data_IF_969064492023
#
_entry.id   IF_969064492023
#
_cell.length_a   1.000
_cell.length_b   1.000
_cell.length_c   1.000
_cell.angle_alpha   90.00
_cell.angle_beta   90.00
_cell.angle_gamma   90.00
#
_symmetry.space_group_name_H-M   'P 1'
#
loop_
_entity.id
_entity.type
_entity.pdbx_description
1 polymer ?
#
# COMPACT_ATOMS: atom_id res chain seq x y z
N UNK A 1 -10.33 -8.21 42.55
CA UNK A 1 -9.14 -8.04 42.05
C UNK A 1 -9.46 -7.74 40.50
N UNK A 2 -8.35 -7.11 39.79
CA UNK A 2 -8.06 -6.21 38.96
C UNK A 2 -9.32 -6.14 37.51
N UNK A 3 -9.86 -6.84 37.45
CA UNK A 3 -10.67 -7.24 36.19
C UNK A 3 -12.28 -6.50 36.53
N UNK A 4 -12.68 -5.76 38.04
CA UNK A 4 -13.96 -5.28 37.95
C UNK A 4 -13.78 -3.96 37.90
N UNK A 5 -12.96 -3.10 37.54
CA UNK A 5 -12.60 -1.59 37.45
C UNK A 5 -12.79 -1.13 36.23
N UNK A 6 -12.68 -1.83 34.93
CA UNK A 6 -13.01 -1.30 33.60
C UNK A 6 -14.05 -1.27 33.10
N UNK A 7 -15.14 -1.95 34.38
CA UNK A 7 -16.64 -1.82 33.72
C UNK A 7 -17.27 -0.59 33.93
N UNK A 8 -16.97 0.22 34.96
CA UNK A 8 -17.44 1.26 35.52
C UNK A 8 -16.59 2.69 35.20
N UNK A 9 -15.65 2.57 34.36
CA UNK A 9 -15.26 3.67 33.44
C UNK A 9 -15.74 4.02 32.19
N UNK A 10 -16.87 2.47 31.34
CA UNK A 10 -17.41 3.11 30.04
C UNK A 10 -18.42 3.51 30.10
N UNK A 11 -19.13 3.80 31.14
CA UNK A 11 -21.05 3.43 32.04
C UNK A 11 -20.81 5.35 31.95
N UNK A 12 -19.38 5.93 32.34
CA UNK A 12 -19.80 7.49 32.93
C UNK A 12 -19.46 8.78 31.71
N UNK A 13 -19.37 7.81 30.87
CA UNK A 13 -19.09 8.96 29.69
C UNK A 13 -20.41 9.13 29.13
N UNK A 14 -21.34 8.49 28.94
CA UNK A 14 -22.54 8.70 27.81
C UNK A 14 -23.50 9.78 28.00
N UNK A 15 -23.63 9.94 29.89
CA UNK A 15 -24.70 11.03 30.70
C UNK A 15 -24.19 11.97 30.78
N UNK A 16 -22.78 12.93 29.97
CA UNK A 16 -21.96 14.14 29.96
C UNK A 16 -22.76 14.80 28.28
N UNK A 17 -22.76 13.97 26.94
CA UNK A 17 -23.19 14.73 26.25
C UNK A 17 -25.01 15.03 25.61
N UNK A 18 -25.69 14.86 26.63
CA UNK A 18 -27.24 15.47 26.70
C UNK A 18 -28.26 16.31 27.38
N UNK A 19 -27.01 17.05 27.46
CA UNK A 19 -27.73 18.30 28.01
C UNK A 19 -26.82 19.88 27.76
N UNK A 20 -27.40 20.08 26.50
CA UNK A 20 -27.37 22.01 25.82
C UNK A 20 -28.01 22.06 24.50
N UNK A 21 -29.27 22.02 24.55
CA UNK A 21 -29.83 22.26 23.14
C UNK A 21 -31.32 22.82 23.71
N UNK A 22 -31.35 23.60 24.71
CA UNK A 22 -32.82 24.72 24.44
C UNK A 22 -32.84 25.70 25.29
N UNK A 23 -32.59 26.97 24.48
CA UNK A 23 -33.22 28.26 24.87
C UNK A 23 -33.00 28.70 23.50
N UNK A 24 -33.67 29.95 22.63
CA UNK A 24 -33.44 30.82 22.06
C UNK A 24 -34.29 30.83 20.81
N UNK A 25 -35.54 30.95 21.06
CA UNK A 25 -37.03 31.32 19.98
C UNK A 25 -36.82 32.91 19.82
N UNK A 26 -37.31 33.45 18.49
CA UNK A 26 -38.09 34.69 18.29
C UNK A 26 -37.30 35.64 17.45
N UNK A 27 -37.50 36.24 16.11
CA UNK A 27 -38.92 36.76 15.64
C UNK A 27 -38.50 37.37 14.38
N UNK A 28 -39.38 37.54 13.46
CA UNK A 28 -40.08 38.48 12.38
C UNK A 28 -39.36 38.53 11.22
N UNK A 29 -40.00 39.19 9.81
CA UNK A 29 -41.28 38.74 9.28
C UNK A 29 -41.02 38.93 8.16
N UNK A 30 -41.77 38.12 7.07
CA UNK A 30 -43.18 38.27 5.96
C UNK A 30 -42.07 39.32 4.90
N UNK A 31 -42.63 38.90 3.59
CA UNK A 31 -43.48 39.35 2.48
C UNK A 31 -43.32 38.50 1.10
N UNK A 32 -43.76 37.72 0.77
CA UNK A 32 -45.64 38.28 0.12
C UNK A 32 -44.77 38.39 -1.10
N UNK A 33 -45.67 37.80 -1.98
CA UNK A 33 -46.24 37.62 -3.84
C UNK A 33 -45.20 37.24 -4.71
N UNK A 34 -45.63 36.43 -5.96
CA UNK A 34 -46.87 35.49 -6.32
C UNK A 34 -47.11 35.22 -7.47
N UNK A 35 -47.84 34.18 -7.78
CA UNK A 35 -48.71 33.92 -8.65
C UNK A 35 -48.38 33.28 -9.98
N UNK A 36 -48.29 32.11 -10.88
CA UNK A 36 -49.62 31.57 -11.16
C UNK A 36 -49.40 30.40 -11.97
N UNK A 37 -49.65 29.37 -11.77
CA UNK A 37 -50.71 28.55 -12.47
C UNK A 37 -50.21 27.64 -13.92
N UNK A 38 -50.54 26.50 -13.91
CA UNK A 38 -51.51 25.79 -14.20
C UNK A 38 -51.22 23.85 -14.55
N UNK A 39 -51.67 22.91 -13.34
CA UNK A 39 -52.78 21.95 -13.85
C UNK A 39 -52.36 21.35 -15.44
N UNK A 40 -52.72 20.02 -14.81
CA UNK A 40 -53.43 19.25 -15.24
C UNK A 40 -52.80 17.51 -14.54
N UNK A 41 -53.96 16.96 -14.02
CA UNK A 41 -54.00 15.42 -13.86
C UNK A 41 -55.24 14.58 -14.66
N UNK A 42 -55.15 13.66 -14.93
CA UNK A 42 -55.42 12.79 -14.58
C UNK A 42 -55.26 11.14 -15.21
N UNK A 43 -54.91 10.06 -14.46
CA UNK A 43 -55.83 9.04 -14.17
C UNK A 43 -55.25 7.84 -13.71
N UNK A 44 -55.26 7.26 -12.78
CA UNK A 44 -55.47 5.82 -12.43
C UNK A 44 -56.52 5.11 -13.07
N UNK A 45 -56.53 3.79 -13.29
CA UNK A 45 -56.92 2.77 -12.16
C UNK A 45 -56.18 1.13 -11.71
N UNK A 46 -56.44 1.16 -10.27
CA UNK A 46 -55.88 -0.23 -9.99
C UNK A 46 -56.73 -1.33 -10.01
N UNK A 47 -56.41 -2.39 -10.38
CA UNK A 47 -56.96 -3.89 -9.60
C UNK A 47 -56.03 -5.35 -9.28
N UNK A 48 -56.57 -5.54 -8.38
CA UNK A 48 -55.45 -6.75 -7.64
C UNK A 48 -55.89 -8.32 -7.99
N UNK A 49 -55.23 -9.25 -8.15
CA UNK A 49 -55.60 -10.61 -7.47
C UNK A 49 -53.92 -11.30 -7.37
N UNK A 50 -53.63 -11.99 -6.93
CA UNK A 50 -54.03 -13.31 -5.70
C UNK A 50 -53.34 -13.71 -4.83
N UNK A 51 -53.60 -13.80 -3.90
CA UNK A 51 -53.10 -14.68 -3.12
C UNK A 51 -52.65 -16.37 -3.27
N UNK A 52 -51.70 -17.41 -3.28
CA UNK A 52 -51.62 -18.74 -3.45
C UNK A 52 -50.72 -19.15 -2.51
N UNK A 53 -50.98 -20.15 -1.39
CA UNK A 53 -50.84 -20.65 -0.13
C UNK A 53 -49.13 -21.59 -0.49
N UNK A 54 -48.67 -21.02 0.75
CA UNK A 54 -47.97 -22.03 0.95
C UNK A 54 -48.41 -23.54 1.23
N UNK A 55 -47.11 -24.72 1.32
CA UNK A 55 -47.25 -25.96 1.74
C UNK A 55 -46.52 -26.68 2.97
N UNK A 56 -47.37 -27.02 3.94
CA UNK A 56 -47.26 -27.46 4.76
C UNK A 56 -45.83 -28.62 4.99
N UNK A 57 -45.18 -28.40 6.33
CA UNK A 57 -44.46 -29.05 7.02
C UNK A 57 -44.67 -30.22 7.35
N UNK A 58 -44.18 -31.60 6.99
CA UNK A 58 -44.02 -32.93 7.33
C UNK A 58 -43.09 -33.30 7.73
N UNK A 59 -43.30 -33.42 9.22
CA UNK A 59 -42.27 -34.76 9.98
C UNK A 59 -42.60 -35.91 9.65
N UNK A 60 -41.01 -35.95 10.01
CA UNK A 60 -41.05 -37.75 9.92
C UNK A 60 -40.60 -38.25 10.89
N UNK A 61 -40.76 -39.22 11.79
CA UNK A 61 -40.19 -39.64 13.26
C UNK A 61 -39.58 -40.17 12.98
N UNK A 62 -38.45 -40.43 14.08
CA UNK A 62 -37.54 -41.33 14.22
C UNK A 62 -38.20 -43.13 14.20
N UNK A 63 -37.20 -43.52 13.61
CA UNK A 63 -36.86 -45.59 14.21
C UNK A 63 -35.47 -45.56 14.29
N UNK A 64 -35.52 -46.32 15.82
CA UNK A 64 -34.70 -46.65 16.84
C UNK A 64 -34.87 -48.30 16.28
N UNK A 65 -33.84 -48.51 15.51
CA UNK A 65 -33.71 -50.69 15.25
C UNK A 65 -32.59 -50.88 15.68
N UNK A 66 -32.81 -51.11 17.02
CA UNK A 66 -31.76 -52.72 17.54
C UNK A 66 -31.82 -53.48 17.22
N UNK A 67 -30.81 -54.30 16.47
CA UNK A 67 -30.60 -55.64 16.62
C UNK A 67 -29.35 -56.05 17.15
N UNK A 68 -29.99 -57.22 17.58
CA UNK A 68 -28.19 -57.78 18.94
C UNK A 68 -27.75 -58.91 18.55
N UNK A 69 -26.88 -59.05 19.04
CA UNK A 69 -25.63 -60.20 19.44
C UNK A 69 -26.02 -61.60 18.67
N UNK A 70 -25.34 -62.02 17.80
CA UNK A 70 -24.65 -63.35 17.87
C UNK A 70 -23.13 -63.62 17.18
N UNK A 71 -22.56 -64.01 17.73
CA UNK A 71 -20.97 -64.83 17.69
C UNK A 71 -20.79 -65.65 16.70
N UNK A 72 -20.27 -66.26 16.33
CA UNK A 72 -18.99 -67.65 16.40
C UNK A 72 -17.75 -67.50 16.84
N UNK A 73 -17.33 -68.50 17.21
CA UNK A 73 -15.94 -69.08 17.42
C UNK A 73 -15.08 -68.65 16.76
N UNK A 74 -13.59 -68.38 16.90
CA UNK A 74 -12.54 -68.71 17.12
C UNK A 74 -11.90 -69.64 16.01
N UNK A 75 -10.55 -68.64 15.63
CA UNK A 75 -9.66 -69.17 14.22
C UNK A 75 -8.33 -68.72 14.78
N UNK A 76 -7.33 -69.18 15.35
CA UNK A 76 -6.27 -68.68 15.63
C UNK A 76 -5.84 -68.59 14.68
N UNK A 77 -5.47 -67.57 14.17
CA UNK A 77 -3.78 -66.98 13.16
C UNK A 77 -2.79 -66.29 14.21
N UNK A 78 -1.79 -67.45 13.51
CA UNK A 78 -0.03 -66.28 14.39
C UNK A 78 -0.29 -65.48 14.42
N UNK A 79 0.26 -64.48 15.50
CA UNK A 79 0.77 -63.22 15.05
C UNK A 79 1.88 -63.70 15.54
N UNK A 80 2.47 -63.07 13.88
CA UNK A 80 3.75 -62.16 13.39
C UNK A 80 3.89 -61.22 14.43
N UNK A 81 5.04 -60.76 15.53
CA UNK A 81 5.04 -59.62 15.59
C UNK A 81 5.96 -59.04 14.93
N UNK A 82 5.89 -58.05 14.17
CA UNK A 82 5.96 -56.93 14.00
C UNK A 82 7.14 -56.32 14.87
N UNK A 83 7.99 -56.20 14.85
CA UNK A 83 8.96 -55.48 15.79
C UNK A 83 9.10 -53.90 14.83
N UNK A 84 8.43 -52.82 15.85
CA UNK A 84 8.07 -51.89 15.56
C UNK A 84 9.32 -51.06 15.75
N UNK A 85 10.61 -51.47 14.32
CA UNK A 85 11.92 -50.32 14.45
C UNK A 85 11.43 -49.20 14.02
N UNK A 86 11.31 -48.37 15.23
CA UNK A 86 10.93 -46.35 15.09
C UNK A 86 12.24 -46.28 14.21
N UNK A 87 11.75 -45.93 12.85
CA UNK A 87 12.15 -45.29 11.98
C UNK A 87 11.86 -43.51 12.61
N UNK A 88 12.80 -43.44 13.56
CA UNK A 88 13.71 -41.83 13.79
C UNK A 88 13.73 -41.22 12.09
N UNK A 89 12.74 -41.09 11.28
CA UNK A 89 12.72 -40.07 10.43
C UNK A 89 13.31 -39.21 11.42
N UNK A 90 14.84 -38.94 10.91
CA UNK A 90 15.57 -37.86 11.17
C UNK A 90 14.76 -36.97 10.08
N UNK A 91 13.65 -36.12 10.72
CA UNK A 91 13.08 -34.80 9.70
C UNK A 91 14.55 -33.89 9.67
N UNK A 92 14.99 -33.93 8.42
CA UNK A 92 16.56 -33.09 7.83
C UNK A 92 15.87 -32.09 8.14
N UNK A 93 16.71 -31.48 9.14
CA UNK A 93 16.19 -30.25 9.78
C UNK A 93 16.49 -29.06 8.07
N UNK A 94 15.20 -28.70 7.86
CA UNK A 94 14.82 -27.86 6.73
C UNK A 94 16.19 -26.57 6.72
N UNK A 95 17.18 -26.64 5.64
CA UNK A 95 18.20 -25.39 6.24
C UNK A 95 17.97 -24.27 6.78
N UNK A 96 18.49 -24.16 7.97
CA UNK A 96 18.02 -23.41 8.99
C UNK A 96 18.07 -21.82 7.82
N UNK A 97 17.75 -21.73 7.06
CA UNK A 97 17.70 -20.40 5.67
C UNK A 97 18.15 -18.74 6.73
N UNK A 98 18.93 -18.46 5.95
CA UNK A 98 20.18 -17.18 6.13
C UNK A 98 19.52 -15.81 6.99
N UNK A 99 18.39 -16.06 7.13
CA UNK A 99 17.99 -14.81 8.20
C UNK A 99 18.32 -14.60 9.06
N UNK A 100 19.04 -15.07 9.69
CA UNK A 100 20.22 -14.82 11.00
C UNK A 100 21.50 -14.06 10.37
N UNK A 101 21.88 -14.86 9.40
CA UNK A 101 22.96 -14.22 8.39
C UNK A 101 22.82 -12.44 8.68
N UNK A 102 21.82 -11.96 8.21
CA UNK A 102 21.22 -10.89 7.59
C UNK A 102 20.97 -10.03 8.71
N UNK A 103 19.90 -10.56 9.74
CA UNK A 103 18.98 -9.65 10.33
C UNK A 103 19.43 -8.22 11.13
N UNK A 104 20.85 -7.96 11.54
CA UNK A 104 21.32 -6.70 11.90
C UNK A 104 21.55 -6.00 10.84
N UNK A 105 22.08 -6.45 9.68
CA UNK A 105 22.02 -5.67 8.05
C UNK A 105 20.33 -5.32 7.48
N UNK A 106 19.60 -6.09 7.81
CA UNK A 106 17.86 -5.51 7.59
C UNK A 106 17.53 -4.38 8.39
N UNK A 107 17.61 -4.63 9.63
CA UNK A 107 17.73 -3.58 10.74
C UNK A 107 17.88 -2.15 10.61
N UNK A 108 19.55 -2.52 10.14
CA UNK A 108 20.02 -1.32 9.94
C UNK A 108 19.34 -0.48 9.15
N UNK A 109 19.52 -1.17 7.95
CA UNK A 109 18.98 -0.45 6.27
C UNK A 109 17.69 0.01 6.85
N UNK A 110 16.58 -0.94 7.24
CA UNK A 110 15.40 -0.64 7.36
C UNK A 110 15.22 0.89 8.18
N UNK A 111 16.14 1.05 9.27
CA UNK A 111 15.94 1.90 9.96
C UNK A 111 16.35 3.45 9.13
N UNK A 112 17.71 3.04 8.90
CA UNK A 112 18.68 4.09 7.30
C UNK A 112 17.58 4.68 6.97
N UNK A 113 16.58 3.95 6.15
CA UNK A 113 15.60 4.21 5.02
C UNK A 113 14.83 5.41 5.69
N UNK A 114 14.34 5.39 6.73
CA UNK A 114 13.61 6.18 7.59
C UNK A 114 13.88 6.82 7.99
N UNK A 115 15.12 7.49 8.00
CA UNK A 115 15.61 8.82 8.80
C UNK A 115 14.70 10.12 8.76
N UNK A 116 14.21 10.67 10.35
CA UNK A 116 13.82 12.06 9.93
C UNK A 116 14.23 13.03 8.98
N UNK A 117 13.67 13.55 8.20
CA UNK A 117 13.60 14.43 7.19
C UNK A 117 14.03 14.28 5.69
N UNK A 118 13.83 12.26 5.68
CA UNK A 118 14.27 11.91 4.26
C UNK A 118 13.50 11.36 4.15
N UNK A 119 13.43 10.65 2.43
CA UNK A 119 12.38 9.44 2.43
C UNK A 119 13.13 9.17 1.08
N UNK A 120 12.45 8.12 -0.10
CA UNK A 120 12.95 7.75 -1.08
C UNK A 120 12.44 8.09 -2.23
N UNK A 121 13.48 8.12 -3.35
CA UNK A 121 13.42 8.45 -4.47
C UNK A 121 12.67 7.30 -5.52
N UNK A 122 11.35 6.95 -5.82
CA UNK A 122 10.71 5.98 -6.33
C UNK A 122 11.50 6.20 -7.77
N UNK A 123 12.31 6.25 -8.82
CA UNK A 123 13.04 6.04 -10.11
C UNK A 123 12.91 4.67 -10.33
N UNK A 124 12.08 3.72 -10.45
CA UNK A 124 11.75 2.27 -11.07
C UNK A 124 11.06 2.06 -11.84
N UNK A 125 10.50 3.26 -12.49
CA UNK A 125 9.90 3.21 -13.85
C UNK A 125 10.59 2.15 -14.68
N UNK A 126 9.82 0.86 -15.43
CA UNK A 126 9.78 -0.06 -16.07
C UNK A 126 10.14 0.46 -17.87
N UNK A 127 11.35 0.36 -18.59
CA UNK A 127 11.28 1.26 -19.95
C UNK A 127 10.30 1.43 -20.52
N UNK A 128 9.11 0.89 -20.74
CA UNK A 128 7.82 1.34 -21.45
C UNK A 128 7.23 2.79 -20.51
N UNK A 129 7.31 2.20 -19.32
CA UNK A 129 7.04 3.75 -18.22
C UNK A 129 7.42 4.87 -18.04
N UNK A 130 8.52 4.80 -18.03
CA UNK A 130 9.72 5.75 -18.02
C UNK A 130 9.92 6.42 -19.71
N UNK A 131 9.51 5.65 -20.61
CA UNK A 131 9.18 6.17 -22.23
C UNK A 131 7.76 6.85 -22.09
N UNK A 132 7.19 6.36 -21.43
CA UNK A 132 5.92 7.60 -22.00
C UNK A 132 5.72 8.97 -21.38
N UNK A 133 7.29 9.24 -19.77
CA UNK A 133 7.59 10.20 -19.41
C UNK A 133 8.25 11.01 -20.77
N UNK A 134 9.36 10.46 -20.80
CA UNK A 134 10.13 10.76 -21.82
C UNK A 134 9.73 11.54 -23.41
N UNK A 135 8.57 10.92 -24.12
CA UNK A 135 7.66 10.95 -24.71
C UNK A 135 6.90 12.24 -24.08
N UNK A 136 6.31 12.62 -23.08
CA UNK A 136 5.28 13.79 -23.14
C UNK A 136 5.96 15.26 -23.14
N UNK A 137 7.82 15.02 -23.16
CA UNK A 137 8.69 16.19 -23.13
C UNK A 137 9.12 16.17 -24.79
N UNK A 138 9.27 15.61 -25.46
CA UNK A 138 9.43 15.17 -27.06
C UNK A 138 10.32 14.23 -27.61
N UNK A 139 10.96 13.69 -26.00
CA UNK A 139 11.89 12.89 -26.37
C UNK A 139 11.81 11.23 -26.69
N UNK A 140 12.66 10.88 -27.75
CA UNK A 140 12.74 9.33 -28.01
C UNK A 140 13.16 8.65 -26.71
N UNK A 141 12.66 7.19 -26.43
CA UNK A 141 12.74 6.22 -25.50
C UNK A 141 14.22 5.20 -25.67
N UNK A 142 15.12 5.96 -25.74
CA UNK A 142 16.50 5.40 -25.99
C UNK A 142 16.86 5.02 -24.08
N UNK A 143 17.61 3.98 -24.64
CA UNK A 143 18.79 3.41 -23.74
C UNK A 143 19.49 4.89 -22.84
N UNK A 144 19.98 5.70 -23.56
CA UNK A 144 20.94 7.05 -23.37
C UNK A 144 20.36 7.88 -22.94
N UNK A 145 19.19 8.00 -23.56
CA UNK A 145 17.75 9.23 -22.72
C UNK A 145 17.68 9.05 -21.36
N UNK A 146 17.28 7.27 -21.32
CA UNK A 146 16.82 6.68 -20.37
C UNK A 146 17.80 6.68 -18.80
N UNK A 147 19.15 6.67 -19.49
CA UNK A 147 20.57 7.19 -18.76
C UNK A 147 20.62 7.86 -18.39
N UNK A 148 20.37 9.36 -19.49
CA UNK A 148 20.82 10.68 -19.12
C UNK A 148 19.60 11.19 -18.12
N UNK A 149 18.49 10.75 -18.18
CA UNK A 149 17.31 11.00 -16.80
C UNK A 149 17.58 10.39 -15.75
N UNK A 150 17.89 8.92 -15.61
CA UNK A 150 18.38 8.80 -14.21
C UNK A 150 20.05 9.26 -13.87
N UNK A 151 20.81 9.83 -14.59
CA UNK A 151 22.27 10.29 -14.21
C UNK A 151 21.70 11.87 -13.20
N UNK A 152 20.24 12.22 -14.05
CA UNK A 152 20.22 13.51 -13.55
C UNK A 152 20.00 13.93 -12.07
N UNK A 153 19.00 13.21 -11.53
CA UNK A 153 18.41 12.35 -10.54
C UNK A 153 19.47 12.19 -9.47
N UNK A 154 20.26 11.37 -9.71
CA UNK A 154 21.20 10.82 -9.17
C UNK A 154 22.48 11.71 -8.80
N UNK A 155 23.08 12.66 -9.63
CA UNK A 155 23.89 13.35 -9.41
C UNK A 155 23.43 15.14 -9.13
N UNK A 156 21.68 15.12 -8.47
CA UNK A 156 21.62 16.28 -7.99
C UNK A 156 22.14 16.51 -6.66
N UNK A 157 22.90 18.02 -6.89
CA UNK A 157 23.82 18.07 -5.90
C UNK A 157 22.63 18.29 -4.67
N UNK A 158 23.22 17.75 -3.35
CA UNK A 158 22.54 17.87 -1.97
C UNK A 158 21.28 17.01 -1.95
N UNK A 159 20.68 16.36 -2.49
CA UNK A 159 19.59 15.50 -2.80
C UNK A 159 19.51 14.60 -1.27
N UNK A 160 20.81 14.50 -1.62
CA UNK A 160 21.15 12.88 0.03
C UNK A 160 20.80 13.78 1.50
N UNK A 161 20.53 14.88 1.82
CA UNK A 161 20.20 15.39 2.72
C UNK A 161 18.52 15.25 2.64
N UNK A 162 17.66 14.64 1.70
CA UNK A 162 16.19 14.34 1.74
C UNK A 162 16.14 12.92 1.61
N UNK A 163 16.33 12.94 0.91
CA UNK A 163 16.59 11.19 0.33
C UNK A 163 17.67 9.91 0.90
N UNK A 164 17.13 9.18 0.95
CA UNK A 164 17.68 8.08 1.91
C UNK A 164 18.36 6.76 1.19
N UNK A 165 17.30 6.64 -0.08
CA UNK A 165 17.42 5.48 -0.88
C UNK A 165 16.47 6.13 -1.95
N UNK A 166 17.18 4.68 -3.34
CA UNK A 166 16.78 5.33 -4.33
C UNK A 166 16.08 3.82 -5.07
N UNK A 167 15.05 3.99 -4.93
CA UNK A 167 14.38 2.34 -6.48
C UNK A 167 14.64 2.57 -7.72
N UNK A 168 15.25 1.56 -8.16
CA UNK A 168 15.97 1.43 -9.29
C UNK A 168 14.84 0.49 -10.01
N UNK A 169 15.34 0.45 -11.83
CA UNK A 169 14.89 -0.78 -12.41
C UNK A 169 16.12 -1.63 -12.67
N UNK A 170 15.59 -2.88 -13.13
CA UNK A 170 16.81 -3.79 -12.87
C UNK A 170 18.21 -3.28 -14.51
N UNK A 171 17.57 -2.30 -15.21
CA UNK A 171 18.40 -1.78 -16.46
C UNK A 171 19.17 -0.95 -15.51
N UNK A 172 18.89 -0.19 -15.04
CA UNK A 172 19.07 1.34 -14.29
C UNK A 172 20.20 0.65 -13.44
N UNK A 173 19.77 -0.76 -12.31
CA UNK A 173 20.96 -1.02 -11.21
C UNK A 173 22.35 -1.87 -11.84
N UNK A 174 22.55 -1.93 -13.34
CA UNK A 174 23.64 -2.83 -13.79
C UNK A 174 24.09 -1.56 -14.70
N UNK A 175 23.75 -0.39 -14.83
CA UNK A 175 24.15 0.92 -15.93
C UNK A 175 25.23 1.76 -15.62
N UNK A 176 25.96 1.85 -16.01
CA UNK A 176 26.90 3.11 -15.51
C UNK A 176 26.39 4.56 -16.23
N UNK A 177 26.89 5.38 -15.17
CA UNK A 177 26.65 6.55 -15.56
C UNK A 177 27.29 7.30 -17.10
N UNK A 178 27.06 8.41 -17.60
CA UNK A 178 28.56 8.81 -18.72
C UNK A 178 29.55 8.45 -18.77
N UNK A 179 30.28 9.22 -17.23
CA UNK A 179 31.72 8.32 -16.82
C UNK A 179 32.21 6.98 -16.93
N UNK A 180 31.59 6.39 -17.12
CA UNK A 180 31.13 4.80 -16.95
C UNK A 180 31.69 4.42 -15.23
N UNK A 181 30.95 5.14 -14.53
CA UNK A 181 30.46 4.55 -13.08
C UNK A 181 29.99 4.00 -12.92
N UNK A 182 29.51 2.68 -11.87
CA UNK A 182 28.24 2.67 -11.62
C UNK A 182 27.03 3.01 -11.34
N UNK A 183 25.85 3.14 -11.24
CA UNK A 183 24.83 3.96 -10.74
C UNK A 183 24.76 3.69 -9.45
N UNK A 184 24.93 2.25 -8.99
CA UNK A 184 24.97 2.28 -7.37
C UNK A 184 25.87 2.58 -6.87
N UNK A 185 27.45 2.40 -7.69
CA UNK A 185 28.29 3.51 -6.85
C UNK A 185 28.15 5.65 -6.52
N UNK A 186 27.74 5.65 -7.44
CA UNK A 186 26.87 7.14 -7.67
C UNK A 186 26.04 7.04 -6.42
N UNK A 187 25.21 6.38 -5.88
CA UNK A 187 24.34 6.29 -5.09
C UNK A 187 24.88 5.95 -3.54
N UNK A 188 25.66 5.53 -3.49
CA UNK A 188 26.81 5.40 -2.30
C UNK A 188 27.77 6.73 -2.15
N UNK A 189 28.47 7.20 -3.21
CA UNK A 189 29.08 8.15 -2.71
C UNK A 189 28.24 9.20 -2.30
N UNK A 190 26.83 9.15 -2.44
CA UNK A 190 25.92 10.45 -2.10
C UNK A 190 25.34 10.01 -0.54
N UNK A 191 25.88 8.76 -0.10
CA UNK A 191 24.86 8.35 1.03
C UNK A 191 23.68 7.66 0.69
N UNK A 192 23.30 7.79 -0.10
CA UNK A 192 22.00 7.21 -0.86
C UNK A 192 21.81 5.94 -0.92
N UNK A 193 20.91 5.08 -0.06
CA UNK A 193 20.82 3.55 -0.47
C UNK A 193 20.29 2.65 -1.62
N UNK A 194 21.09 2.17 -2.21
CA UNK A 194 20.53 1.60 -3.79
C UNK A 194 19.58 0.64 -3.02
N UNK A 195 18.35 0.28 -3.94
CA UNK A 195 17.30 -0.89 -3.82
C UNK A 195 16.99 -0.85 -5.21
N UNK A 196 15.80 -2.19 -5.53
CA UNK A 196 15.56 -2.59 -6.88
C UNK A 196 14.19 -3.02 -6.28
N UNK A 197 13.30 -2.37 -7.85
CA UNK A 197 12.26 -3.12 -8.39
C UNK A 197 12.27 -4.75 -8.19
N UNK A 198 11.46 -5.32 -8.25
CA UNK A 198 11.07 -6.77 -8.03
C UNK A 198 10.57 -7.47 -9.17
N UNK A 199 9.45 -6.93 -8.53
CA UNK A 199 7.85 -7.77 -9.73
C UNK A 199 8.24 -7.50 -11.22
N UNK A 200 7.44 -8.12 -11.68
CA UNK A 200 7.19 -8.39 -12.97
C UNK A 200 6.01 -7.92 -13.75
N UNK A 201 5.30 -7.09 -13.11
CA UNK A 201 3.75 -6.09 -13.42
C UNK A 201 3.02 -6.59 -13.39
N UNK A 202 2.12 -6.61 -13.18
CA UNK A 202 0.17 -6.70 -13.21
C UNK A 202 -0.30 -7.67 -14.10
N UNK A 203 -0.74 -9.00 -13.87
CA UNK A 203 -1.54 -9.47 -14.80
C UNK A 203 -3.39 -9.86 -14.22
N UNK A 204 -4.21 -9.87 -15.28
CA UNK A 204 -5.85 -10.26 -15.14
C UNK A 204 -5.58 -11.07 -13.83
N UNK A 205 -6.30 -11.14 -12.74
CA UNK A 205 -6.81 -12.27 -12.13
C UNK A 205 -7.83 -13.10 -12.36
N UNK A 206 -8.29 -13.71 -12.87
CA UNK A 206 -9.00 -14.50 -13.09
C UNK A 206 -9.34 -15.43 -11.84
N UNK A 207 -11.12 -15.21 -12.52
CA UNK A 207 -12.10 -15.37 -11.27
C UNK A 207 -12.34 -14.48 -10.29
N UNK A 208 -11.54 -13.34 -10.30
CA UNK A 208 -11.98 -12.21 -9.38
C UNK A 208 -12.43 -11.26 -10.20
N UNK A 209 -12.90 -9.60 -9.88
CA UNK A 209 -13.72 -8.79 -10.12
C UNK A 209 -13.33 -8.11 -11.72
N UNK A 210 -14.45 -7.35 -11.92
CA UNK A 210 -13.88 -6.91 -13.66
C UNK A 210 -12.28 -5.76 -12.85
N UNK A 211 -11.35 -6.32 -13.79
CA UNK A 211 -9.91 -5.13 -13.94
C UNK A 211 -9.10 -5.96 -12.74
N UNK A 212 -9.60 -6.46 -11.61
CA UNK A 212 -8.29 -7.29 -10.82
C UNK A 212 -7.80 -7.59 -11.36
N UNK A 213 -5.98 -7.52 -10.68
CA UNK A 213 -4.81 -8.08 -10.94
C UNK A 213 -3.88 -8.87 -9.66
N UNK A 214 -3.51 -9.43 -10.71
CA UNK A 214 -2.50 -10.17 -9.33
C UNK A 214 -0.72 -9.39 -10.04
N UNK A 215 0.42 -10.18 -9.31
CA UNK A 215 1.81 -9.51 -9.17
C UNK A 215 2.39 -10.72 -9.74
N UNK A 216 3.51 -10.79 -10.76
CA UNK A 216 4.12 -11.71 -10.97
C UNK A 216 5.44 -11.48 -10.78
N UNK A 217 6.48 -12.26 -10.90
CA UNK A 217 7.66 -12.55 -10.19
C UNK A 217 8.23 -13.05 -9.72
N UNK A 218 7.68 -14.29 -8.90
CA UNK A 218 7.92 -14.90 -7.59
C UNK A 218 8.94 -16.06 -8.20
N UNK A 219 8.37 -16.72 -9.28
CA UNK A 219 9.68 -17.57 -10.16
C UNK A 219 10.64 -16.92 -9.90
N UNK A 220 12.14 -18.05 -9.46
CA UNK A 220 12.97 -17.18 -9.48
C UNK A 220 13.70 -15.99 -8.88
N UNK A 221 12.87 -15.76 -7.93
CA UNK A 221 13.14 -14.63 -7.13
C UNK A 221 14.22 -14.32 -6.24
N UNK A 222 14.72 -15.60 -5.94
CA UNK A 222 15.89 -15.85 -4.60
C UNK A 222 17.14 -15.46 -5.41
N UNK A 223 16.89 -16.30 -6.60
CA UNK A 223 18.42 -16.20 -7.37
C UNK A 223 18.58 -14.76 -7.98
N UNK A 224 17.59 -14.11 -8.41
CA UNK A 224 17.56 -12.52 -8.65
C UNK A 224 17.94 -11.91 -7.55
N UNK A 225 17.34 -11.74 -6.57
CA UNK A 225 17.53 -10.90 -5.13
C UNK A 225 19.14 -11.28 -4.80
N UNK A 226 19.58 -12.07 -4.66
CA UNK A 226 21.23 -12.92 -4.85
C UNK A 226 22.09 -11.55 -5.31
N UNK A 227 21.94 -11.87 -6.75
CA UNK A 227 22.57 -11.04 -8.01
C UNK A 227 22.14 -9.78 -7.78
N UNK A 228 21.33 -9.07 -6.96
CA UNK A 228 20.97 -7.44 -6.92
C UNK A 228 21.84 -6.98 -5.74
N UNK A 229 21.69 -7.86 -4.49
CA UNK A 229 22.47 -7.87 -3.70
C UNK A 229 24.06 -7.85 -3.91
N UNK A 230 24.55 -8.66 -4.50
CA UNK A 230 26.06 -8.92 -4.92
C UNK A 230 26.45 -7.56 -6.01
N UNK A 231 24.98 -6.90 -6.86
CA UNK A 231 25.35 -5.94 -7.67
C UNK A 231 25.31 -4.15 -6.74
N UNK A 232 24.73 -4.85 -5.61
CA UNK A 232 25.01 -3.62 -4.33
C UNK A 232 23.77 -2.67 -3.92
N UNK A 233 22.42 -3.61 -4.29
CA UNK A 233 21.42 -3.04 -3.82
C UNK A 233 21.24 -3.94 -2.27
N UNK A 234 20.07 -2.78 -1.39
CA UNK A 234 20.24 -3.34 0.10
C UNK A 234 18.85 -3.50 0.44
N UNK A 235 17.88 -2.76 -0.29
CA UNK A 235 16.67 -3.32 -0.17
C UNK A 235 15.70 -3.34 -1.85
N UNK A 236 14.59 -4.19 -1.74
CA UNK A 236 13.84 -4.74 -2.83
C UNK A 236 11.98 -3.80 -2.49
N UNK A 237 11.85 -3.50 -3.66
CA UNK A 237 10.24 -3.16 -3.84
C UNK A 237 9.27 -3.96 -4.43
N UNK A 238 7.92 -4.30 -4.04
CA UNK A 238 7.08 -5.22 -4.60
C UNK A 238 5.72 -4.66 -4.68
N UNK A 239 5.34 -4.07 -5.50
CA UNK A 239 3.92 -3.32 -6.05
C UNK A 239 2.59 -4.64 -6.57
N UNK A 240 1.80 -4.44 -5.15
CA UNK A 240 0.36 -5.09 -5.87
C UNK A 240 -0.74 -3.64 -5.66
N UNK A 241 -1.64 -3.74 -6.97
CA UNK A 241 -2.56 -3.26 -7.37
C UNK A 241 -3.49 -3.08 -7.13
N UNK A 242 -4.76 -2.62 -6.04
CA UNK A 242 -5.99 -3.31 -5.90
C UNK A 242 -6.93 -2.42 -5.76
N UNK A 243 -7.67 -2.67 -7.06
CA UNK A 243 -9.21 -1.72 -7.84
C UNK A 243 -10.20 -1.51 -6.49
N UNK A 244 -10.22 -0.29 -6.33
CA UNK A 244 -11.80 -0.16 -5.62
C UNK A 244 -13.38 0.56 -6.45
N UNK A 245 -13.95 -0.51 -6.34
CA UNK A 245 -14.84 -0.72 -7.23
C UNK A 245 -16.13 -1.17 -6.64
N UNK A 246 -17.16 0.06 -5.95
CA UNK A 246 -18.16 -0.69 -5.15
C UNK A 246 -19.15 -1.24 -5.38
N UNK A 247 -19.58 -0.50 -6.45
CA UNK A 247 -20.75 -1.70 -7.45
C UNK A 247 -20.84 -3.07 -8.12
N UNK A 248 -19.31 -3.34 -8.46
CA UNK A 248 -19.17 -4.97 -8.21
C UNK A 248 -17.96 -5.39 -7.12
N UNK A 249 -18.08 -5.14 -6.08
CA UNK A 249 -17.42 -5.54 -5.15
C UNK A 249 -15.74 -6.14 -4.81
N UNK A 250 -15.52 -4.52 -5.25
CA UNK A 250 -13.61 -4.56 -5.54
C UNK A 250 -13.50 -3.83 -4.30
N UNK A 251 -12.02 -4.40 -3.99
CA UNK A 251 -11.50 -5.34 -4.06
C UNK A 251 -12.07 -6.75 -3.72
N UNK A 252 -12.03 -7.47 -4.01
CA UNK A 252 -12.72 -8.86 -3.86
C UNK A 252 -11.76 -9.84 -2.97
N UNK A 253 -12.24 -10.62 -1.93
CA UNK A 253 -11.77 -11.42 -1.02
C UNK A 253 -10.27 -12.40 -1.79
N UNK A 254 -10.29 -12.76 -2.88
CA UNK A 254 -10.13 -13.50 -3.66
C UNK A 254 -8.64 -12.33 -4.15
N UNK A 255 -8.22 -11.21 -4.54
CA UNK A 255 -7.95 -10.48 -5.00
C UNK A 255 -6.90 -9.61 -3.75
N UNK A 256 -7.65 -9.44 -2.65
CA UNK A 256 -6.99 -9.32 -1.28
C UNK A 256 -5.55 -10.71 -1.09
N UNK A 257 -6.58 -11.39 -0.98
CA UNK A 257 -6.18 -12.48 -0.28
C UNK A 257 -4.72 -13.05 -1.39
N UNK A 258 -4.62 -13.29 -2.49
CA UNK A 258 -3.23 -13.53 -3.76
C UNK A 258 -2.38 -12.17 -3.47
N UNK A 259 -3.06 -11.18 -3.35
CA UNK A 259 -2.11 -9.74 -2.68
C UNK A 259 -1.08 -9.81 -1.77
N UNK A 260 -1.84 -10.30 -0.82
CA UNK A 260 -1.42 -10.46 0.44
C UNK A 260 -0.51 -11.59 0.72
N UNK A 261 -0.39 -12.76 0.10
CA UNK A 261 0.21 -13.80 -0.31
C UNK A 261 1.46 -13.58 -1.21
N UNK A 262 1.24 -12.99 -2.07
CA UNK A 262 2.43 -12.38 -2.72
C UNK A 262 2.92 -11.56 -2.10
N UNK A 263 2.48 -11.09 -1.45
CA UNK A 263 3.47 -9.90 -0.69
C UNK A 263 4.62 -10.20 0.35
N UNK A 264 4.10 -11.17 1.35
CA UNK A 264 4.56 -12.11 2.53
C UNK A 264 5.59 -12.89 1.68
N UNK A 265 5.20 -13.60 0.77
CA UNK A 265 6.62 -14.77 -0.27
C UNK A 265 7.23 -14.03 -0.62
N UNK A 266 7.06 -12.69 -1.09
CA UNK A 266 7.66 -11.89 -2.12
C UNK A 266 8.90 -11.62 -0.77
N UNK A 267 8.75 -10.88 0.66
CA UNK A 267 9.06 -10.04 1.44
C UNK A 267 9.85 -11.16 2.44
N UNK A 268 9.45 -12.27 2.75
CA UNK A 268 10.08 -13.32 2.97
C UNK A 268 11.76 -13.45 2.31
N UNK A 269 11.57 -13.92 0.45
CA UNK A 269 12.76 -14.12 -0.06
C UNK A 269 13.17 -13.02 0.05
N UNK A 270 12.88 -11.89 -0.02
CA UNK A 270 13.92 -10.60 0.01
C UNK A 270 15.23 -11.16 1.22
N UNK A 271 14.52 -11.02 2.33
CA UNK A 271 14.81 -11.20 3.81
C UNK A 271 16.15 -12.02 3.44
N UNK A 272 15.99 -13.25 2.83
CA UNK A 272 16.92 -14.04 2.80
C UNK A 272 18.16 -14.25 2.14
N UNK A 273 17.81 -13.05 1.12
CA UNK A 273 18.69 -12.62 -0.08
C UNK A 273 19.08 -11.36 0.87
N UNK A 274 18.75 -10.90 1.62
CA UNK A 274 19.85 -9.68 2.39
C UNK A 274 19.57 -8.17 1.79
N UNK A 275 18.18 -8.58 1.29
CA UNK A 275 17.25 -7.14 1.32
C UNK A 275 16.03 -6.65 1.86
N UNK A 276 16.22 -5.46 2.29
CA UNK A 276 15.10 -5.06 3.19
C UNK A 276 13.90 -5.07 2.57
N UNK A 277 12.45 -5.68 2.73
CA UNK A 277 11.31 -5.34 1.59
C UNK A 277 10.17 -4.27 2.11
N UNK A 278 10.42 -3.75 1.05
CA UNK A 278 8.99 -2.44 0.62
C UNK A 278 8.05 -3.12 0.38
N UNK A 279 6.74 -3.42 0.89
CA UNK A 279 5.74 -3.86 0.67
C UNK A 279 4.50 -3.00 -0.08
N UNK A 280 4.35 -3.17 -0.79
CA UNK A 280 3.30 -2.13 -1.14
C UNK A 280 2.26 -2.36 -1.71
N UNK A 281 1.31 -2.62 -0.70
CA UNK A 281 -0.16 -3.11 -1.30
C UNK A 281 -1.09 -1.60 -1.63
N UNK A 282 -0.82 -1.45 -2.58
CA UNK A 282 -1.32 -0.15 -3.50
C UNK A 282 -2.97 -0.40 -3.34
N UNK A 283 -3.48 0.61 -2.97
CA UNK A 283 -5.34 1.16 -3.05
C UNK A 283 -5.48 2.26 -3.88
N UNK A 284 -5.79 1.49 -5.36
CA UNK A 284 -6.02 2.69 -6.74
C UNK A 284 -6.88 3.80 -5.89
N UNK A 285 -6.89 4.91 -6.21
CA UNK A 285 -8.01 5.65 -5.98
C UNK A 285 -8.84 6.34 -7.58
N UNK A 286 -8.66 5.03 -8.36
CA UNK A 286 -9.58 5.95 -9.83
C UNK A 286 -11.21 5.13 -9.01
N UNK A 287 -11.88 5.97 -9.51
CA UNK A 287 -13.33 6.14 -9.19
C UNK A 287 -14.06 6.60 -8.33
N UNK A 288 -15.24 6.96 -7.92
CA UNK A 288 -16.46 7.63 -7.27
C UNK A 288 -16.56 7.21 -5.68
N UNK A 289 -15.53 6.63 -4.86
CA UNK A 289 -15.53 5.75 -3.95
C UNK A 289 -15.33 6.81 -2.61
N UNK A 290 -16.00 7.24 -1.85
CA UNK A 290 -15.97 8.01 -0.49
C UNK A 290 -14.55 7.80 0.34
N UNK A 291 -14.27 8.54 1.30
CA UNK A 291 -12.94 8.44 2.38
C UNK A 291 -13.15 7.29 3.25
N UNK A 292 -14.74 7.25 3.21
CA UNK A 292 -15.26 5.42 4.66
C UNK A 292 -14.54 4.59 4.07
N UNK A 293 -14.86 4.18 2.49
CA UNK A 293 -14.89 3.72 1.77
C UNK A 293 -13.44 3.13 1.66
N UNK A 294 -12.47 3.71 1.30
CA UNK A 294 -10.77 4.06 1.32
C UNK A 294 -10.27 3.83 2.55
N UNK A 295 -10.93 4.07 4.21
CA UNK A 295 -10.44 3.24 5.34
C UNK A 295 -10.92 1.89 5.29
N UNK A 296 -12.42 1.75 5.18
CA UNK A 296 -12.48 0.34 5.15
C UNK A 296 -11.86 -1.20 4.06
N UNK A 297 -11.83 -0.45 3.19
CA UNK A 297 -10.33 -1.36 2.15
C UNK A 297 -9.09 -0.92 2.61
N UNK A 298 -8.64 -0.19 3.09
CA UNK A 298 -7.33 -0.32 3.47
C UNK A 298 -6.97 -0.94 4.57
N UNK A 299 -7.96 -0.53 5.79
CA UNK A 299 -8.39 -1.54 7.06
C UNK A 299 -8.24 -2.78 6.37
N UNK A 300 -8.81 -3.84 5.80
CA UNK A 300 -9.28 -5.05 5.17
C UNK A 300 -7.90 -5.65 4.59
N UNK A 301 -7.11 -4.70 3.71
CA UNK A 301 -6.17 -5.06 2.88
C UNK A 301 -5.20 -5.14 3.83
N UNK A 302 -4.86 -4.05 4.81
CA UNK A 302 -3.14 -4.30 5.35
C UNK A 302 -3.26 -5.31 6.76
N UNK A 303 -4.84 -5.31 7.27
CA UNK A 303 -4.94 -6.62 8.33
C UNK A 303 -4.79 -7.91 7.56
N UNK A 304 -4.91 -8.24 6.67
CA UNK A 304 -4.73 -9.43 5.51
C UNK A 304 -3.14 -9.59 5.43
N UNK A 305 -2.23 -8.85 5.03
CA UNK A 305 -0.68 -8.74 4.48
C UNK A 305 -0.32 -8.85 5.89
N UNK A 306 -0.67 -8.15 6.63
CA UNK A 306 0.07 -8.42 8.00
C UNK A 306 -0.11 -9.91 8.53
N UNK A 307 -1.46 -10.36 8.38
CA UNK A 307 -1.84 -11.85 8.86
C UNK A 307 -1.06 -12.86 7.98
N UNK A 308 -0.63 -12.31 6.42
CA UNK A 308 0.32 -13.34 6.09
C UNK A 308 1.62 -13.06 5.74
N UNK A 309 2.27 -11.57 6.34
CA UNK A 309 3.36 -11.45 6.71
C UNK A 309 4.25 -12.35 7.82
N UNK A 310 2.99 -12.58 8.58
CA UNK A 310 3.35 -12.95 9.84
C UNK A 310 3.29 -14.34 9.80
N UNK A 311 2.64 -14.95 8.82
CA UNK A 311 2.55 -16.82 8.65
C UNK A 311 3.48 -17.32 7.90
N UNK A 312 4.09 -16.27 7.36
CA UNK A 312 5.42 -16.68 6.30
C UNK A 312 6.78 -16.14 7.04
N UNK A 313 6.54 -15.70 8.47
CA UNK A 313 7.86 -15.43 9.20
C UNK A 313 8.23 -14.44 8.83
N UNK A 314 8.12 -13.68 8.29
CA UNK A 314 8.98 -12.50 7.62
C UNK A 314 9.40 -11.59 8.85
N UNK A 315 10.65 -11.13 9.07
CA UNK A 315 10.82 -10.27 10.31
C UNK A 315 10.26 -8.61 9.87
N UNK A 316 9.49 -8.33 11.21
CA UNK A 316 9.05 -6.86 10.95
C UNK A 316 10.21 -5.47 11.06
N UNK A 317 11.13 -5.93 11.81
CA UNK A 317 12.25 -4.85 11.86
C UNK A 317 13.07 -4.65 10.69
N UNK A 318 13.18 -5.59 10.27
CA UNK A 318 13.79 -5.51 8.61
C UNK A 318 13.29 -5.40 7.83
N UNK A 319 11.92 -4.37 7.34
CA UNK A 319 10.61 -4.66 6.21
C UNK A 319 10.20 -3.10 6.61
N UNK A 320 9.78 -2.76 5.21
CA UNK A 320 8.95 -1.17 5.29
C UNK A 320 7.36 -1.71 4.42
N UNK A 321 7.00 -0.58 4.94
CA UNK A 321 5.43 -0.61 4.40
C UNK A 321 5.43 0.69 3.33
N UNK A 322 4.83 0.70 1.74
CA UNK A 322 4.55 1.91 1.25
C UNK A 322 3.40 1.58 0.77
N UNK A 323 2.04 2.07 1.55
CA UNK A 323 0.84 2.30 1.71
C UNK A 323 0.50 3.52 0.49
N UNK A 324 -0.57 3.55 0.33
CA UNK A 324 -1.54 4.65 -0.30
C UNK A 324 -1.88 5.58 1.04
N UNK A 325 -2.30 6.74 1.40
CA UNK A 325 -2.77 7.45 2.01
C UNK A 325 -4.55 7.54 1.57
N UNK A 326 -5.31 7.55 2.95
CA UNK A 326 -6.70 6.94 3.02
C UNK A 326 -7.04 8.88 2.51
N UNK A 327 -7.28 8.73 0.67
CA UNK A 327 -8.03 9.59 0.24
C UNK A 327 -9.40 8.91 -0.58
N UNK A 328 -10.18 9.72 -0.81
CA UNK A 328 -11.47 9.35 -1.31
C UNK A 328 -10.85 9.37 -3.00
N UNK A 329 -11.52 8.60 -3.59
CA UNK A 329 -11.55 8.45 -5.54
C UNK A 329 -11.32 9.48 -6.18
N UNK A 330 -10.77 9.32 -7.08
CA UNK A 330 -10.71 10.87 -8.20
C UNK A 330 -11.48 11.39 -8.60
N UNK A 331 -12.87 10.66 -8.89
CA UNK A 331 -13.97 11.20 -9.26
C UNK A 331 -14.99 11.33 -8.20
N UNK A 332 -14.74 11.32 -6.95
CA UNK A 332 -15.77 11.08 -5.75
C UNK A 332 -16.14 12.76 -5.40
N UNK A 333 -17.59 13.19 -5.20
CA UNK A 333 -18.28 14.31 -4.96
C UNK A 333 -17.99 14.98 -4.10
N UNK A 334 -17.08 14.65 -3.12
CA UNK A 334 -16.24 14.84 -1.82
C UNK A 334 -14.88 14.81 -1.38
N UNK A 335 -14.13 15.85 -1.36
CA UNK A 335 -12.37 16.09 -1.67
C UNK A 335 -12.22 15.67 0.00
N UNK A 336 -12.30 15.18 0.42
CA UNK A 336 -12.04 15.35 1.83
C UNK A 336 -10.66 16.43 2.17
N UNK A 337 -10.83 17.30 3.29
CA UNK A 337 -10.06 18.19 3.58
C UNK A 337 -8.51 17.50 4.25
N UNK A 338 -7.58 18.14 4.29
CA UNK A 338 -5.87 17.33 4.28
C UNK A 338 -6.05 16.94 5.92
N UNK A 339 -7.15 17.61 6.83
CA UNK A 339 -6.94 17.39 8.20
C UNK A 339 -7.44 15.80 8.70
N UNK A 340 -8.76 15.62 7.65
CA UNK A 340 -9.76 14.36 7.46
C UNK A 340 -8.45 13.46 7.39
N UNK A 341 -7.75 13.90 5.62
CA UNK A 341 -7.29 12.62 5.06
C UNK A 341 -5.74 11.94 6.06
N UNK A 342 -5.32 12.90 6.90
CA UNK A 342 -4.27 12.75 7.80
C UNK A 342 -4.82 12.12 9.46
N UNK A 343 -5.70 12.27 9.64
CA UNK A 343 -6.43 11.78 11.01
C UNK A 343 -7.04 10.25 10.55
N UNK A 344 -7.23 9.94 9.30
CA UNK A 344 -7.79 8.42 9.00
C UNK A 344 -6.80 7.95 9.05
N UNK A 345 -6.12 8.46 7.95
CA UNK A 345 -4.59 7.49 7.54
C UNK A 345 -3.74 7.03 8.55
N UNK A 346 -3.66 7.70 10.36
CA UNK A 346 -3.01 7.33 10.94
C UNK A 346 -3.38 6.79 11.68
N UNK A 347 -4.96 6.50 11.92
CA UNK A 347 -6.05 5.92 12.32
C UNK A 347 -5.69 4.32 12.30
N UNK A 348 -5.67 4.31 10.78
CA UNK A 348 -6.10 3.06 9.74
C UNK A 348 -4.67 2.11 10.00
N UNK A 349 -3.41 3.41 9.99
CA UNK A 349 -2.24 2.53 10.09
C UNK A 349 -2.12 1.95 12.21
N UNK A 350 -2.42 3.01 12.69
CA UNK A 350 -2.40 2.62 14.38
C UNK A 350 -3.23 1.34 14.37
N UNK A 351 -4.59 1.26 13.67
CA UNK A 351 -5.25 -0.21 14.15
C UNK A 351 -4.24 -1.42 12.91
N UNK A 352 -3.98 -1.13 12.19
CA UNK A 352 -3.19 -2.38 11.26
C UNK A 352 -1.55 -2.58 11.03
N UNK A 353 -1.43 -1.67 11.33
CA UNK A 353 0.56 -2.07 11.08
C UNK A 353 0.99 -2.07 12.39
N UNK A 354 1.61 -3.33 12.66
CA UNK A 354 2.61 -3.43 13.57
C UNK A 354 3.33 -2.66 14.17
N UNK A 355 3.58 -2.17 15.84
CA UNK A 355 4.58 -1.29 16.28
C UNK A 355 5.96 -1.71 15.98
N UNK A 356 5.96 -3.08 16.08
CA UNK A 356 7.87 -3.04 15.35
C UNK A 356 8.01 -2.61 14.24
N UNK A 357 7.37 -2.27 13.05
CA UNK A 357 7.79 -1.94 11.83
C UNK A 357 8.52 -0.58 11.99
N UNK A 358 9.31 -0.32 11.00
CA UNK A 358 10.44 1.03 11.41
C UNK A 358 9.81 2.06 10.67
N UNK A 359 8.93 1.65 9.93
CA UNK A 359 8.64 3.27 9.12
C UNK A 359 7.73 2.60 8.14
N UNK A 360 7.28 3.71 7.49
CA UNK A 360 5.83 3.70 6.25
C UNK A 360 6.03 4.78 5.58
N UNK A 361 6.52 4.67 4.24
CA UNK A 361 6.67 5.15 3.34
C UNK A 361 6.09 5.40 2.15
N UNK A 362 4.78 6.01 2.40
CA UNK A 362 3.56 6.99 1.73
C UNK A 362 4.39 6.64 0.18
N UNK A 363 3.06 6.08 -0.87
CA UNK A 363 2.72 6.15 -2.21
C UNK A 363 2.35 7.82 -2.58
N UNK A 364 3.09 8.37 -3.63
CA UNK A 364 1.99 9.71 -3.78
C UNK A 364 0.70 9.14 -4.86
N UNK A 365 0.28 7.85 -5.70
CA UNK A 365 -0.69 7.31 -6.45
C UNK A 365 -1.31 8.34 -7.08
N UNK A 366 -0.63 9.17 -7.81
CA UNK A 366 -1.34 10.37 -9.03
C UNK A 366 -1.71 11.59 -8.13
N UNK A 367 -1.98 12.13 -6.97
CA UNK A 367 -1.81 13.16 -5.88
C UNK A 367 -0.59 14.27 -6.82
N UNK A 368 -1.19 15.46 -6.91
CA UNK A 368 -0.49 16.09 -7.19
C UNK A 368 1.27 16.71 -6.42
N UNK A 369 2.26 16.93 -6.61
CA UNK A 369 3.57 17.14 -5.91
C UNK A 369 3.31 18.05 -5.00
N UNK A 370 1.86 18.77 -4.98
CA UNK A 370 1.98 20.27 -3.36
C UNK A 370 1.10 19.26 -2.98
N UNK A 371 0.31 18.88 -3.06
CA UNK A 371 -1.38 17.77 -2.07
C UNK A 371 -0.71 16.80 -1.41
N UNK A 372 0.72 16.05 -2.14
CA UNK A 372 1.81 15.20 -1.61
C UNK A 372 2.04 15.13 -0.79
N UNK A 373 2.74 16.95 -0.23
CA UNK A 373 3.50 17.04 0.49
C UNK A 373 2.47 17.98 1.70
N UNK A 374 1.08 18.21 1.52
CA UNK A 374 0.67 19.07 2.00
C UNK A 374 -0.24 17.72 3.36
N UNK A 375 -0.41 16.49 2.59
CA UNK A 375 -1.21 15.26 3.09
C UNK A 375 0.36 14.81 4.18
N UNK A 376 1.08 14.63 3.50
CA UNK A 376 2.35 13.83 4.60
C UNK A 376 2.23 14.83 5.52
N UNK A 377 3.02 16.06 5.35
CA UNK A 377 2.74 17.36 6.87
C UNK A 377 1.80 17.00 7.39
N UNK A 378 0.39 16.84 6.84
CA UNK A 378 -0.83 16.39 8.60
C UNK A 378 -0.64 14.99 8.60
N UNK A 379 -0.58 14.39 8.09
CA UNK A 379 -0.40 13.21 8.70
C UNK A 379 0.97 13.62 9.68
N UNK A 380 1.93 13.75 9.38
CA UNK A 380 2.90 13.74 10.98
C UNK A 380 2.67 14.74 11.97
N UNK A 381 1.71 15.56 11.99
CA UNK A 381 1.34 16.60 12.83
C UNK A 381 0.39 15.99 13.66
N UNK A 382 -0.32 14.51 13.16
CA UNK A 382 -0.90 13.98 14.04
C UNK A 382 -0.69 13.41 15.08
N UNK A 383 -1.14 13.50 16.56
CA UNK A 383 -0.38 12.58 17.30
C UNK A 383 -0.51 11.08 17.46
N UNK A 384 0.36 10.70 17.76
CA UNK A 384 0.48 9.18 17.50
C UNK A 384 0.90 7.93 18.62
N UNK A 385 0.34 6.61 18.72
CA UNK A 385 0.73 6.23 19.88
C UNK A 385 2.04 4.94 19.28
N UNK A 386 2.07 4.96 17.75
CA UNK A 386 3.48 4.26 18.04
C UNK A 386 4.85 4.67 17.24
N UNK A 387 5.80 4.04 17.53
CA UNK A 387 7.18 4.97 17.14
C UNK A 387 7.94 4.96 15.73
N UNK A 388 6.74 4.24 14.87
CA UNK A 388 6.61 4.16 13.14
C UNK A 388 7.04 5.30 12.64
N UNK A 389 8.02 5.49 12.24
CA UNK A 389 8.53 6.77 11.14
C UNK A 389 7.04 6.50 9.87
N UNK A 390 6.88 8.02 9.48
CA UNK A 390 6.09 8.40 8.62
C UNK A 390 6.75 8.74 7.70
N UNK A 391 7.06 8.51 6.23
CA UNK A 391 7.62 9.45 5.13
C UNK A 391 7.47 9.01 3.98
N UNK A 392 7.55 9.80 3.07
CA UNK A 392 7.64 9.09 1.80
C UNK A 392 8.75 8.75 0.60
N UNK A 393 7.74 7.82 -0.17
CA UNK A 393 8.29 7.41 -1.47
C UNK A 393 7.93 7.48 -2.55
N UNK A 394 8.18 8.29 -2.93
CA UNK A 394 7.19 8.98 -4.30
C UNK A 394 8.08 8.81 -5.91
N UNK A 395 7.68 8.95 -6.59
CA UNK A 395 8.18 9.07 -7.97
C UNK A 395 7.45 10.33 -8.87
N UNK A 396 6.18 10.13 -9.27
CA UNK A 396 5.41 11.34 -10.05
C UNK A 396 5.92 12.68 -9.15
N UNK A 397 5.42 12.50 -7.92
CA UNK A 397 5.31 13.75 -6.74
C UNK A 397 6.93 14.32 -6.51
N UNK A 398 8.12 13.84 -7.06
CA UNK A 398 9.14 14.34 -6.91
C UNK A 398 10.04 14.79 -8.32
N UNK A 399 9.59 14.02 -9.19
CA UNK A 399 9.77 13.93 -10.50
C UNK A 399 8.95 14.85 -11.63
N UNK A 400 8.18 15.55 -11.53
CA UNK A 400 7.27 15.99 -12.45
C UNK A 400 7.82 17.54 -13.00
N UNK A 401 7.78 18.20 -11.77
CA UNK A 401 8.82 19.42 -12.04
C UNK A 401 9.41 19.18 -13.08
N UNK A 402 10.43 18.45 -12.31
CA UNK A 402 11.95 18.54 -12.84
C UNK A 402 11.86 17.95 -14.15
N UNK A 403 11.28 16.62 -14.66
CA UNK A 403 11.33 16.45 -16.13
C UNK A 403 10.71 17.34 -16.85
N UNK A 404 9.87 18.33 -16.22
CA UNK A 404 9.37 19.24 -17.45
C UNK A 404 10.08 20.41 -17.55
N UNK A 405 10.97 20.62 -16.07
CA UNK A 405 11.84 21.52 -16.57
C UNK A 405 13.28 21.17 -17.48
N UNK A 406 13.58 20.25 -17.65
CA UNK A 406 14.86 19.60 -18.10
C UNK A 406 14.60 19.58 -19.58
N UNK A 407 13.29 18.82 -20.47
CA UNK A 407 13.13 18.89 -21.77
C UNK A 407 13.45 17.95 -22.79
N UNK A 408 14.53 17.36 -21.50
CA UNK A 408 15.93 16.67 -22.71
C UNK A 408 17.33 17.17 -23.24
N UNK A 409 17.61 18.53 -22.55
CA UNK A 409 18.41 19.11 -22.73
C UNK A 409 19.52 19.86 -22.01
N UNK A 410 20.70 19.27 -22.44
CA UNK A 410 21.19 19.85 -21.25
C UNK A 410 22.17 21.00 -20.00
N UNK A 411 21.38 22.17 -21.59
CA UNK A 411 21.29 23.62 -20.61
C UNK A 411 20.48 23.65 -19.67
N UNK A 412 19.43 22.67 -19.42
CA UNK A 412 18.44 22.63 -18.08
C UNK A 412 18.33 21.99 -17.31
N UNK A 413 19.41 21.21 -17.36
CA UNK A 413 20.24 20.32 -16.23
C UNK A 413 20.06 20.87 -14.63
N UNK A 414 20.33 22.00 -14.90
CA UNK A 414 21.07 23.06 -13.45
C UNK A 414 19.50 23.06 -13.13
N UNK A 415 18.68 23.39 -13.98
CA UNK A 415 17.35 23.90 -13.57
C UNK A 415 16.43 22.93 -12.69
N UNK A 416 16.81 21.49 -13.39
CA UNK A 416 15.46 20.55 -13.48
C UNK A 416 16.46 19.88 -12.00
N UNK A 417 17.36 19.83 -11.77
CA UNK A 417 18.19 19.19 -10.75
C UNK A 417 17.59 20.29 -9.29
N UNK A 418 17.56 21.84 -9.33
CA UNK A 418 17.11 22.17 -8.61
C UNK A 418 15.14 21.87 -8.10
N UNK A 419 14.64 22.34 -9.32
CA UNK A 419 12.91 21.41 -8.76
C UNK A 419 13.30 20.29 -8.26
N UNK A 420 13.96 18.94 -8.67
CA UNK A 420 13.98 17.83 -7.60
C UNK A 420 14.40 18.14 -6.04
N UNK A 421 15.35 18.96 -6.20
CA UNK A 421 16.05 18.80 -4.95
C UNK A 421 15.29 19.99 -4.43
N UNK A 422 14.19 20.80 -4.23
CA UNK A 422 12.82 21.51 -3.72
C UNK A 422 11.94 20.67 -3.71
N UNK A 423 11.75 19.75 -4.78
CA UNK A 423 10.24 19.01 -3.69
C UNK A 423 10.72 17.42 -2.94
N UNK A 424 12.37 17.36 -2.88
CA UNK A 424 12.45 16.63 -2.12
C UNK A 424 13.22 17.31 -0.71
N UNK A 425 13.25 18.78 -1.01
CA UNK A 425 13.49 19.06 0.38
C UNK A 425 11.62 19.76 1.55
N UNK A 426 10.72 20.17 0.37
CA UNK A 426 9.65 20.37 0.56
C UNK A 426 8.61 18.71 1.18
N UNK A 427 9.50 17.65 0.86
CA UNK A 427 8.59 16.33 1.46
C UNK A 427 9.92 16.01 2.73
N UNK A 428 10.56 16.31 2.69
CA UNK A 428 11.35 16.34 3.92
C UNK A 428 11.00 16.70 4.92
N UNK A 429 10.55 18.15 5.10
CA UNK A 429 10.01 19.21 6.03
C UNK A 429 8.68 18.63 6.46
N UNK A 430 7.59 18.00 5.26
CA UNK A 430 6.86 17.57 5.76
C UNK A 430 6.44 16.03 6.35
N UNK A 431 8.06 15.18 6.11
CA UNK A 431 7.91 14.18 6.76
C UNK A 431 8.35 14.17 8.82
N UNK A 432 8.17 15.32 8.89
CA UNK A 432 9.00 16.09 10.23
C UNK A 432 7.27 16.67 10.83
N UNK A 433 6.46 17.19 10.01
CA UNK A 433 5.55 18.15 10.11
C UNK A 433 5.63 19.70 10.26
N UNK A 434 6.32 19.78 9.65
CA UNK A 434 6.84 21.06 9.52
C UNK A 434 7.24 22.47 7.80
N UNK A 435 6.35 21.75 6.82
CA UNK A 435 6.03 21.91 5.89
C UNK A 435 5.38 23.06 5.41
N UNK A 436 5.60 24.50 5.08
CA UNK A 436 4.57 25.27 4.74
C UNK A 436 4.06 25.29 3.15
N UNK A 437 3.02 25.43 3.50
CA UNK A 437 2.06 25.05 1.93
C UNK A 437 2.50 26.30 0.99
N UNK A 438 3.06 26.13 -0.23
CA UNK A 438 3.43 26.97 -1.21
C UNK A 438 5.38 27.44 -0.91
N UNK A 439 5.72 26.93 0.01
CA UNK A 439 6.91 27.25 0.20
C UNK A 439 8.37 26.91 -0.48
N UNK A 440 7.79 25.82 -1.29
CA UNK A 440 8.47 25.46 -2.27
C UNK A 440 8.16 24.86 -4.10
N UNK A 441 8.66 25.20 -4.95
CA UNK A 441 8.25 25.50 -6.53
C UNK A 441 7.42 23.61 -6.36
N UNK A 442 6.64 23.81 -7.16
CA UNK A 442 5.48 22.34 -7.24
C UNK A 442 4.75 22.71 -8.43
N UNK A 443 4.26 21.50 -8.99
CA UNK A 443 3.73 21.82 -9.90
C UNK A 443 1.99 21.06 -9.61
N UNK A 444 1.08 21.78 -9.65
CA UNK A 444 -0.45 22.13 -8.99
C UNK A 444 -1.26 21.00 -10.10
N UNK A 445 -1.16 20.50 -11.05
CA UNK A 445 -1.82 20.16 -11.90
C UNK A 445 -1.55 18.03 -10.86
N UNK A 446 -2.97 17.58 -11.26
CA UNK A 446 -3.08 16.29 -10.65
C UNK A 446 -2.40 15.13 -11.66
N UNK A 447 -1.59 14.75 -11.35
CA UNK A 447 -0.34 13.72 -11.62
C UNK A 447 -1.14 12.30 -11.92
N UNK A 448 -2.75 12.20 -11.48
CA UNK A 448 -3.49 10.73 -11.76
C UNK A 448 -3.60 10.43 -13.39
N UNK A 449 -3.03 8.60 -13.79
CA UNK A 449 -3.32 8.49 -14.83
C UNK A 449 -4.47 7.14 -14.71
N UNK A 450 -5.28 7.27 -14.75
CA UNK A 450 -6.46 6.39 -15.51
C UNK A 450 -6.23 4.79 -15.53
N UNK A 451 -6.20 4.18 -14.39
CA UNK A 451 -5.54 2.46 -14.54
C UNK A 451 -4.47 2.38 -14.93
N UNK A 452 -3.32 3.47 -14.24
CA UNK A 452 -2.12 3.25 -14.00
C UNK A 452 -1.11 1.95 -14.00
N UNK A 453 -0.85 1.22 -15.16
CA UNK A 453 -0.11 0.20 -14.63
C UNK A 453 1.33 0.58 -14.90
N UNK A 454 2.14 -0.33 -14.03
CA UNK A 454 3.73 -0.15 -14.50
C UNK A 454 3.79 -1.10 -15.32
#
# INVERSE_FOLDING_TARGET
>A
TRAHRWIQYAIAIDIRAGRSAAAGTRRIARHRRGRKTAASKPTSPVAPLTARAAPRRSTMKSAILALALSAPASALVPTKTFSTQQRTSARAAAPQMSLEKYADELVQTANSMVLPGKGLLACDESTGTVGKRLESIGLENTEANRQTWRNLLFTTPGINQYISGAILYEETLFQDDPSGKPFVDVLKANNIIPGIKVDMGLRPLVGAGPGENWCTGLDGLLERCEKYYAQGARFAKWRTALKVDVANNCPTDLAIEVAAQDLARYARICQEAGLVPIVEPEIMIDGVHDIQTSVKVQEQVLTTVYKKIQENGVMLEGSLLKPAMVVPGVDAADKSDPTEIAQLTVRTLERCVPGAMPGVTFLSGGISEEDASIYLNEINKVPRKTQTRLTFSYSRALQSSCIKTWKGEAGNVDAAQKQLLARAQANGEASKGEYVPGSQPSDEESLFVKNYVY
#
